data_IF_246595700975
#
_entry.id   IF_246595700975
#
_cell.length_a   1.000
_cell.length_b   1.000
_cell.length_c   1.000
_cell.angle_alpha   90.00
_cell.angle_beta   90.00
_cell.angle_gamma   90.00
#
_symmetry.space_group_name_H-M   'P 1'
#
loop_
_entity.id
_entity.type
_entity.pdbx_description
1 polymer ?
#
# COMPACT_ATOMS: atom_id res chain seq x y z
N UNK A 1 -36.78 -18.80 9.62
CA UNK A 1 -35.39 -19.88 10.06
C UNK A 1 -34.98 -19.74 11.58
N UNK A 2 -34.58 -20.71 11.76
CA UNK A 2 -33.56 -20.95 13.45
C UNK A 2 -31.99 -20.47 12.98
N UNK A 3 -31.36 -19.82 13.54
CA UNK A 3 -30.10 -19.17 13.44
C UNK A 3 -29.26 -21.05 13.41
N UNK A 4 -28.56 -20.22 12.49
CA UNK A 4 -27.74 -21.71 11.88
C UNK A 4 -26.57 -21.70 12.76
N UNK A 5 -26.19 -20.98 13.89
CA UNK A 5 -25.05 -20.75 14.43
C UNK A 5 -24.89 -21.46 15.52
N UNK A 6 -26.27 -21.62 16.18
CA UNK A 6 -26.51 -21.88 17.62
C UNK A 6 -27.85 -22.65 17.75
N UNK A 7 -28.80 -22.82 16.82
CA UNK A 7 -29.86 -23.43 16.25
C UNK A 7 -31.12 -22.84 17.98
N UNK A 8 -30.74 -22.02 18.64
CA UNK A 8 -31.58 -21.90 19.69
C UNK A 8 -32.79 -20.90 19.35
N UNK A 9 -32.54 -19.49 18.86
CA UNK A 9 -33.36 -18.91 18.29
C UNK A 9 -33.87 -18.47 17.27
N UNK A 10 -34.42 -17.79 16.54
CA UNK A 10 -34.59 -16.88 15.26
C UNK A 10 -33.46 -16.03 14.73
N UNK A 11 -33.12 -16.68 13.41
CA UNK A 11 -32.24 -15.70 12.55
C UNK A 11 -32.83 -13.88 12.95
N UNK A 12 -31.66 -13.60 13.45
CA UNK A 12 -32.29 -11.68 13.05
C UNK A 12 -30.83 -11.18 13.07
N UNK A 13 -30.49 -9.90 12.36
CA UNK A 13 -29.64 -9.73 12.86
C UNK A 13 -29.22 -8.94 14.40
N UNK A 14 -29.66 -8.38 14.96
CA UNK A 14 -29.62 -8.29 16.41
C UNK A 14 -29.45 -9.71 17.24
N UNK A 15 -29.82 -10.99 16.86
CA UNK A 15 -29.69 -12.55 17.27
C UNK A 15 -28.46 -12.45 16.88
N UNK A 16 -28.04 -12.65 15.48
CA UNK A 16 -27.29 -13.00 15.03
C UNK A 16 -25.63 -12.05 15.74
N UNK A 17 -25.49 -11.10 15.25
CA UNK A 17 -24.14 -10.34 16.03
C UNK A 17 -24.06 -10.13 17.54
N UNK A 18 -25.63 -9.99 18.58
CA UNK A 18 -25.13 -9.39 19.23
C UNK A 18 -25.68 -10.69 20.56
N UNK A 19 -26.76 -11.32 20.53
CA UNK A 19 -27.80 -12.09 21.29
C UNK A 19 -27.39 -14.04 20.95
N UNK A 20 -26.70 -14.54 19.96
CA UNK A 20 -26.38 -15.93 19.51
C UNK A 20 -25.55 -16.39 20.56
N UNK A 21 -25.61 -17.67 21.19
CA UNK A 21 -24.45 -17.61 22.06
C UNK A 21 -23.50 -18.14 21.40
N UNK A 22 -22.93 -18.63 20.44
CA UNK A 22 -21.48 -18.45 19.76
C UNK A 22 -21.12 -16.98 19.64
N UNK A 23 -21.76 -15.99 19.23
CA UNK A 23 -21.30 -14.70 18.54
C UNK A 23 -21.14 -13.99 20.29
N UNK A 24 -21.90 -14.54 21.38
CA UNK A 24 -21.35 -13.79 22.66
C UNK A 24 -19.87 -14.38 22.92
N UNK A 25 -19.83 -15.81 22.67
CA UNK A 25 -18.47 -15.98 23.09
C UNK A 25 -17.18 -15.76 22.36
N UNK A 26 -17.35 -15.64 20.81
CA UNK A 26 -16.42 -15.08 20.01
C UNK A 26 -16.28 -13.10 20.85
N UNK A 27 -17.60 -12.23 20.87
CA UNK A 27 -17.05 -11.60 21.15
C UNK A 27 -16.20 -11.29 22.67
N UNK A 28 -16.45 -12.24 23.60
CA UNK A 28 -15.58 -12.58 24.73
C UNK A 28 -14.31 -12.80 24.45
N UNK A 29 -14.20 -13.64 23.35
CA UNK A 29 -12.80 -13.98 23.44
C UNK A 29 -11.97 -13.10 22.52
N UNK A 30 -12.68 -12.07 22.15
CA UNK A 30 -11.94 -11.05 21.35
C UNK A 30 -11.28 -9.71 22.17
N UNK A 31 -12.02 -9.97 23.81
CA UNK A 31 -11.81 -8.93 24.29
C UNK A 31 -12.55 -7.68 24.47
N UNK A 32 -13.99 -8.17 23.42
CA UNK A 32 -14.67 -6.78 23.33
C UNK A 32 -15.90 -6.95 24.16
N UNK A 33 -16.44 -5.89 24.95
CA UNK A 33 -17.41 -5.88 25.98
C UNK A 33 -18.49 -5.57 24.99
N UNK A 34 -19.94 -6.10 25.25
CA UNK A 34 -20.90 -6.14 24.54
C UNK A 34 -21.92 -6.00 25.45
N UNK A 35 -21.65 -6.70 27.14
CA UNK A 35 -22.67 -6.77 27.74
C UNK A 35 -23.98 -5.67 27.95
N UNK A 36 -23.33 -4.32 27.75
CA UNK A 36 -24.08 -3.28 28.20
C UNK A 36 -24.97 -3.08 26.62
N UNK A 37 -24.58 -3.50 25.76
CA UNK A 37 -25.19 -2.99 24.58
C UNK A 37 -26.71 -4.52 24.51
N UNK A 38 -26.15 -5.34 24.93
CA UNK A 38 -26.93 -6.21 25.88
C UNK A 38 -28.12 -6.10 26.55
N UNK A 39 -28.09 -5.75 27.40
CA UNK A 39 -28.65 -5.02 28.53
C UNK A 39 -29.28 -3.82 28.21
N UNK A 40 -29.07 -2.81 27.50
CA UNK A 40 -29.39 -1.78 26.95
C UNK A 40 -30.56 -1.43 25.52
N UNK A 41 -31.03 -3.29 25.47
CA UNK A 41 -31.85 -3.24 23.86
C UNK A 41 -31.18 -2.46 22.50
N UNK A 42 -29.56 -2.50 22.68
CA UNK A 42 -29.74 -1.72 21.50
C UNK A 42 -29.44 -2.15 20.15
N UNK A 43 -29.79 -1.16 18.89
CA UNK A 43 -29.67 -2.20 17.69
C UNK A 43 -28.01 -1.85 17.45
N UNK A 44 -27.67 -3.30 16.63
CA UNK A 44 -26.57 -3.04 15.80
C UNK A 44 -26.38 -1.86 14.88
N UNK A 45 -27.55 -1.11 14.53
CA UNK A 45 -27.32 -0.06 13.44
C UNK A 45 -26.85 0.81 14.69
N UNK A 46 -27.81 1.39 15.64
CA UNK A 46 -27.33 2.40 16.37
C UNK A 46 -25.95 2.46 16.81
N UNK A 47 -25.76 0.71 17.04
CA UNK A 47 -24.06 1.02 17.97
C UNK A 47 -23.19 1.06 17.12
N UNK A 48 -23.04 0.79 15.73
CA UNK A 48 -22.68 0.90 14.92
C UNK A 48 -22.18 2.32 14.12
N UNK A 49 -23.40 3.20 14.30
CA UNK A 49 -23.40 4.98 13.98
C UNK A 49 -22.39 5.32 15.07
N UNK A 50 -22.78 5.30 16.72
CA UNK A 50 -22.44 5.65 17.86
C UNK A 50 -20.80 5.48 17.62
N UNK A 51 -20.26 4.02 17.14
CA UNK A 51 -18.59 4.09 16.99
C UNK A 51 -18.23 4.89 15.96
N UNK A 52 -18.68 4.95 15.13
CA UNK A 52 -18.53 5.87 14.00
C UNK A 52 -18.02 7.74 14.08
N UNK A 53 -19.33 7.72 15.01
CA UNK A 53 -19.35 9.30 15.46
C UNK A 53 -18.24 9.35 15.97
N UNK A 54 -17.61 8.03 17.41
CA UNK A 54 -16.48 8.44 18.20
C UNK A 54 -15.55 8.34 17.68
N UNK A 55 -15.33 7.70 16.31
CA UNK A 55 -13.76 8.23 15.43
C UNK A 55 -13.66 9.61 14.77
N UNK A 56 -14.88 9.74 14.54
CA UNK A 56 -14.72 11.29 13.65
C UNK A 56 -14.25 12.30 14.52
N UNK A 57 -13.74 12.33 15.91
CA UNK A 57 -13.84 13.53 17.11
C UNK A 57 -12.10 13.15 16.93
N UNK A 58 -11.24 12.64 16.52
CA UNK A 58 -9.61 13.33 16.46
C UNK A 58 -8.84 12.20 15.56
N UNK A 59 -7.65 12.37 15.19
CA UNK A 59 -6.69 12.12 14.37
C UNK A 59 -6.23 10.42 14.67
N UNK A 60 -6.91 9.81 15.15
CA UNK A 60 -5.98 8.64 15.56
C UNK A 60 -7.30 7.69 15.17
N UNK A 61 -6.61 6.52 14.42
CA UNK A 61 -7.45 5.41 14.13
C UNK A 61 -7.30 4.92 15.44
N UNK A 62 -9.19 4.59 14.98
CA UNK A 62 -9.92 4.10 16.62
C UNK A 62 -9.47 2.21 16.65
N UNK A 63 -8.71 2.52 17.45
CA UNK A 63 -8.57 0.69 17.56
C UNK A 63 -9.68 0.00 17.75
N UNK A 64 -10.67 0.68 18.59
CA UNK A 64 -11.85 -0.30 18.98
C UNK A 64 -12.79 -0.35 17.64
N UNK A 65 -13.15 0.68 17.09
CA UNK A 65 -14.11 0.41 15.57
C UNK A 65 -13.19 -0.44 14.97
N UNK A 66 -12.50 -0.68 14.53
CA UNK A 66 -11.59 -1.22 13.43
C UNK A 66 -11.56 -2.82 14.05
N UNK A 67 -11.74 -3.18 15.74
CA UNK A 67 -11.47 -4.41 16.09
C UNK A 67 -12.79 -4.87 15.72
N UNK A 68 -13.97 -4.15 16.10
CA UNK A 68 -15.29 -4.30 16.31
C UNK A 68 -15.91 -4.91 14.67
N UNK A 69 -15.85 -3.63 13.79
CA UNK A 69 -16.07 -4.48 12.45
C UNK A 69 -15.30 -5.20 12.02
N UNK A 70 -14.25 -5.72 12.46
CA UNK A 70 -13.58 -6.73 11.87
C UNK A 70 -14.37 -8.45 12.46
N UNK A 71 -14.61 -7.72 13.62
CA UNK A 71 -15.59 -9.05 14.32
C UNK A 71 -16.54 -9.41 13.80
N UNK A 72 -17.80 -8.17 13.31
CA UNK A 72 -18.52 -8.35 12.78
C UNK A 72 -18.54 -8.68 11.33
N UNK A 73 -17.97 -8.92 10.73
CA UNK A 73 -17.26 -9.34 9.10
C UNK A 73 -16.99 -10.82 9.56
N UNK A 74 -16.23 -11.33 10.80
CA UNK A 74 -15.71 -12.22 10.55
C UNK A 74 -16.51 -13.08 10.85
N UNK A 75 -17.61 -12.80 12.19
CA UNK A 75 -19.32 -13.36 12.50
C UNK A 75 -19.89 -13.89 11.05
N UNK A 76 -20.50 -13.01 9.86
CA UNK A 76 -20.91 -12.88 9.31
C UNK A 76 -19.99 -13.95 8.22
N UNK A 77 -19.17 -13.75 7.92
CA UNK A 77 -17.97 -14.59 6.82
C UNK A 77 -18.63 -16.61 7.62
N UNK A 78 -18.25 -16.78 8.86
CA UNK A 78 -18.50 -17.85 9.17
C UNK A 78 -20.04 -18.26 9.60
N UNK A 79 -21.06 -17.44 9.47
CA UNK A 79 -22.31 -17.52 9.26
C UNK A 79 -22.29 -18.20 7.91
N UNK A 80 -21.94 -17.48 6.98
CA UNK A 80 -21.80 -17.80 5.23
C UNK A 80 -21.26 -19.33 5.07
N UNK A 81 -20.26 -19.60 5.65
CA UNK A 81 -19.28 -20.73 5.74
C UNK A 81 -20.19 -22.18 5.70
N UNK A 82 -21.14 -22.02 6.85
CA UNK A 82 -21.69 -22.95 8.19
C UNK A 82 -23.33 -22.95 6.85
N UNK A 83 -23.55 -22.05 6.15
CA UNK A 83 -24.60 -22.31 5.18
C UNK A 83 -24.42 -22.63 3.98
N UNK A 84 -23.04 -22.12 3.44
CA UNK A 84 -23.17 -22.45 1.67
C UNK A 84 -21.77 -23.85 1.70
N UNK A 85 -21.42 -23.79 3.12
CA UNK A 85 -20.00 -24.69 2.52
C UNK A 85 -19.86 -26.07 3.55
N UNK A 86 -21.09 -26.26 4.81
CA UNK A 86 -21.66 -26.80 5.25
C UNK A 86 -20.52 -27.61 6.84
N UNK A 87 -19.74 -26.27 7.17
CA UNK A 87 -19.31 -25.78 8.34
C UNK A 87 -19.48 -25.58 9.51
N UNK A 88 -19.04 -26.71 10.46
CA UNK A 88 -20.19 -26.46 11.97
C UNK A 88 -19.55 -25.26 12.44
N UNK A 89 -20.08 -24.67 13.31
CA UNK A 89 -20.25 -23.46 14.52
C UNK A 89 -18.90 -23.79 15.22
N UNK A 90 -17.82 -23.31 14.98
CA UNK A 90 -16.97 -23.05 16.32
C UNK A 90 -16.38 -21.32 16.27
N UNK A 91 -16.46 -21.20 17.61
CA UNK A 91 -16.12 -19.96 17.67
C UNK A 91 -14.57 -19.57 18.01
N UNK A 92 -13.72 -20.30 18.04
CA UNK A 92 -12.16 -20.17 18.08
C UNK A 92 -11.76 -20.12 16.43
N UNK A 93 -12.65 -20.87 15.47
CA UNK A 93 -12.08 -20.32 14.58
C UNK A 93 -12.33 -18.77 13.96
N UNK A 94 -13.36 -18.03 14.12
CA UNK A 94 -14.26 -17.47 14.09
C UNK A 94 -12.73 -15.74 14.96
N UNK A 95 -12.38 -16.53 16.14
CA UNK A 95 -11.25 -15.65 17.07
C UNK A 95 -10.26 -15.64 16.14
N UNK A 96 -9.48 -16.68 15.78
CA UNK A 96 -8.07 -16.81 15.27
C UNK A 96 -8.26 -16.42 13.67
N UNK A 97 -9.41 -16.16 12.44
CA UNK A 97 -9.69 -15.66 11.63
C UNK A 97 -9.48 -14.23 11.90
N UNK A 98 -10.22 -13.65 13.03
CA UNK A 98 -10.12 -12.48 13.51
C UNK A 98 -8.38 -11.78 13.79
N UNK A 99 -7.78 -12.44 14.98
CA UNK A 99 -6.45 -12.18 15.10
C UNK A 99 -5.20 -12.28 13.98
N UNK A 100 -5.67 -12.83 13.28
CA UNK A 100 -4.56 -13.01 11.72
C UNK A 100 -4.95 -11.89 11.01
N UNK A 101 -6.22 -11.39 10.90
CA UNK A 101 -6.94 -10.13 9.99
C UNK A 101 -6.19 -8.89 10.74
N UNK A 102 -6.27 -8.97 11.79
CA UNK A 102 -5.98 -7.77 13.11
C UNK A 102 -4.08 -7.72 12.92
N UNK A 103 -3.85 -8.91 13.14
CA UNK A 103 -2.30 -9.33 13.03
C UNK A 103 -1.93 -8.65 12.11
N UNK A 104 -2.08 -9.08 10.52
CA UNK A 104 -2.08 -8.39 9.17
C UNK A 104 -2.15 -7.10 9.38
N UNK A 105 -3.28 -6.68 9.58
CA UNK A 105 -3.36 -5.12 9.72
C UNK A 105 -2.47 -4.64 10.60
N UNK A 106 -2.34 -4.70 12.00
CA UNK A 106 -1.51 -3.99 13.03
C UNK A 106 -0.15 -4.28 12.03
N UNK A 107 0.56 -5.16 11.30
CA UNK A 107 1.92 -5.40 11.45
C UNK A 107 2.02 -4.55 9.36
N UNK A 108 0.75 -4.21 8.75
CA UNK A 108 0.86 -3.05 8.04
C UNK A 108 1.19 -1.98 8.68
N UNK A 109 0.73 -1.77 9.84
CA UNK A 109 0.41 -0.29 10.62
C UNK A 109 1.82 -0.52 11.14
N UNK A 110 2.67 -1.39 11.86
CA UNK A 110 3.36 -1.47 12.59
C UNK A 110 4.98 -1.16 11.48
N UNK A 111 4.52 -1.63 10.82
CA UNK A 111 5.69 -1.24 9.35
C UNK A 111 5.85 -0.02 8.65
N UNK A 112 4.07 0.98 9.17
CA UNK A 112 4.08 2.13 8.75
C UNK A 112 4.74 2.91 10.32
N UNK A 113 4.68 2.70 11.43
CA UNK A 113 4.78 3.46 12.70
C UNK A 113 6.23 3.33 13.00
N UNK A 114 6.55 2.33 13.21
CA UNK A 114 8.02 1.89 13.67
C UNK A 114 9.41 2.14 12.75
N UNK A 115 10.18 3.07 12.70
CA UNK A 115 11.58 3.19 12.08
C UNK A 115 12.13 4.10 13.41
N UNK A 116 12.04 3.50 14.47
CA UNK A 116 13.12 4.09 15.59
C UNK A 116 13.72 2.95 16.76
N UNK A 117 13.05 1.82 16.27
CA UNK A 117 13.89 0.24 17.03
C UNK A 117 14.72 -0.24 16.55
N UNK A 118 15.84 -0.29 16.90
CA UNK A 118 17.20 -1.28 16.04
C UNK A 118 17.00 -2.88 16.13
N UNK A 119 15.96 -3.03 15.28
CA UNK A 119 15.85 -4.69 15.02
C UNK A 119 17.44 -5.51 14.71
N UNK A 120 18.02 -5.70 15.27
CA UNK A 120 19.14 -6.74 14.82
C UNK A 120 18.13 -7.81 14.18
N UNK A 121 18.00 -8.22 13.27
CA UNK A 121 17.61 -9.49 12.79
C UNK A 121 18.17 -9.92 11.30
N UNK A 122 18.85 -10.57 11.57
CA UNK A 122 19.81 -11.55 10.39
C UNK A 122 18.56 -12.28 9.72
N UNK A 123 18.00 -11.23 9.28
CA UNK A 123 17.27 -11.70 6.98
C UNK A 123 18.75 -12.19 6.28
N UNK A 124 18.96 -12.85 5.87
CA UNK A 124 19.53 -13.04 4.81
C UNK A 124 19.10 -11.87 4.04
N UNK A 125 19.86 -10.75 3.36
CA UNK A 125 19.38 -9.75 2.37
C UNK A 125 19.63 -10.51 1.45
N UNK A 126 18.92 -10.18 0.03
CA UNK A 126 18.19 -10.42 -0.91
C UNK A 126 20.29 -10.05 -1.41
N UNK A 127 20.80 -10.92 -1.84
CA UNK A 127 22.64 -10.53 -2.13
C UNK A 127 22.39 -9.40 -3.29
N UNK A 128 22.51 -8.12 -2.57
CA UNK A 128 22.70 -6.34 -2.84
C UNK A 128 24.62 -6.70 -2.99
N UNK A 129 24.84 -7.38 -3.86
CA UNK A 129 26.40 -6.57 -4.30
C UNK A 129 25.92 -5.73 -5.39
N UNK A 130 25.64 -5.05 -4.90
CA UNK A 130 26.03 -3.29 -5.57
C UNK A 130 27.15 -3.00 -6.28
N UNK A 131 26.93 -3.02 -7.67
CA UNK A 131 28.60 -2.58 -7.83
C UNK A 131 29.31 -1.39 -7.32
N UNK A 132 30.41 -1.12 -6.81
CA UNK A 132 30.54 0.36 -5.98
C UNK A 132 30.48 1.40 -6.83
N UNK A 133 30.02 1.41 -7.95
CA UNK A 133 30.06 2.65 -8.79
C UNK A 133 28.42 3.62 -8.99
N UNK A 134 27.54 2.64 -8.10
CA UNK A 134 25.98 3.67 -8.52
C UNK A 134 26.08 4.96 -8.05
N UNK A 135 25.71 6.07 -8.64
CA UNK A 135 26.09 7.27 -8.21
C UNK A 135 24.88 7.89 -7.46
N UNK A 136 23.10 7.29 -7.79
CA UNK A 136 22.02 7.74 -7.07
C UNK A 136 21.55 7.01 -7.48
N UNK A 137 20.26 6.62 -6.11
CA UNK A 137 18.75 6.53 -6.00
C UNK A 137 17.65 6.98 -6.87
N UNK A 138 16.80 6.36 -8.01
CA UNK A 138 15.81 6.83 -7.98
C UNK A 138 14.46 6.31 -8.08
N UNK A 139 13.40 6.83 -7.36
CA UNK A 139 12.81 6.11 -7.01
C UNK A 139 11.50 6.81 -8.03
N UNK A 140 10.46 5.37 -8.63
CA UNK A 140 9.37 5.76 -9.21
C UNK A 140 8.27 5.50 -9.19
N UNK A 141 7.15 5.82 -9.12
CA UNK A 141 5.57 5.56 -9.45
C UNK A 141 4.66 6.36 -10.21
N UNK A 142 3.17 5.48 -10.32
CA UNK A 142 2.32 5.90 -11.10
C UNK A 142 0.54 6.05 -10.30
N UNK A 143 -0.22 6.75 -10.12
CA UNK A 143 -1.06 7.28 -9.71
C UNK A 143 -2.27 7.06 -10.66
N UNK A 144 -3.34 6.68 -9.85
CA UNK A 144 -4.42 6.38 -10.71
C UNK A 144 -5.56 6.57 -9.67
N UNK A 145 -6.42 7.48 -9.83
CA UNK A 145 -8.02 7.52 -9.24
C UNK A 145 -9.11 7.06 -9.47
N UNK A 146 -10.16 6.60 -9.07
CA UNK A 146 -11.14 5.44 -9.17
C UNK A 146 -12.25 6.30 -10.14
N UNK A 147 -12.42 7.44 -10.21
CA UNK A 147 -12.82 8.94 -11.13
C UNK A 147 -12.52 9.03 -11.55
N UNK A 148 -11.76 9.26 -12.93
CA UNK A 148 -11.04 10.14 -13.59
C UNK A 148 -9.92 9.49 -14.76
N UNK A 149 -10.23 9.58 -16.02
CA UNK A 149 -9.39 8.73 -16.91
C UNK A 149 -7.78 9.17 -16.83
N UNK A 150 -7.71 10.11 -16.46
CA UNK A 150 -6.15 10.80 -15.89
C UNK A 150 -5.32 10.17 -14.81
N UNK A 151 -4.29 9.51 -15.37
CA UNK A 151 -2.87 9.28 -14.41
C UNK A 151 -2.22 10.30 -14.23
N UNK A 152 -1.66 9.73 -13.23
CA UNK A 152 -0.35 10.97 -12.11
C UNK A 152 0.65 9.72 -12.63
N UNK A 153 2.26 10.29 -13.00
CA UNK A 153 3.65 9.85 -12.69
C UNK A 153 4.59 10.87 -11.83
N UNK A 154 4.91 10.45 -10.83
CA UNK A 154 6.07 10.89 -10.02
C UNK A 154 7.31 10.31 -10.30
N UNK A 155 8.12 10.91 -9.71
CA UNK A 155 9.65 10.91 -9.95
C UNK A 155 10.48 11.12 -8.70
N UNK A 156 11.62 11.07 -7.99
CA UNK A 156 12.71 11.57 -7.26
C UNK A 156 13.62 10.65 -7.49
N UNK A 157 15.09 11.90 -7.17
CA UNK A 157 16.03 11.35 -7.33
C UNK A 157 16.95 11.74 -6.27
N UNK A 158 17.42 10.77 -5.46
CA UNK A 158 18.57 10.80 -4.49
C UNK A 158 19.83 10.02 -4.07
N UNK A 159 20.61 11.03 -3.84
CA UNK A 159 22.25 10.47 -3.39
C UNK A 159 22.01 9.67 -2.68
N UNK A 160 23.48 9.20 -2.48
CA UNK A 160 23.89 7.66 -1.70
C UNK A 160 24.03 8.51 0.10
N UNK A 161 23.72 9.47 0.04
CA UNK A 161 23.99 9.95 1.57
C UNK A 161 22.07 9.91 2.37
N UNK A 162 20.92 9.50 0.77
CA UNK A 162 19.68 9.91 0.80
C UNK A 162 19.62 11.12 0.76
N UNK A 163 19.67 12.46 0.06
CA UNK A 163 19.38 13.45 0.06
C UNK A 163 18.72 13.46 -1.25
N UNK A 164 17.41 14.44 -1.09
CA UNK A 164 16.93 14.49 -2.58
C UNK A 164 17.72 15.57 -3.48
N UNK A 165 18.05 14.77 -4.83
CA UNK A 165 18.36 15.52 -5.35
C UNK A 165 17.41 16.50 -6.75
N UNK A 166 16.59 15.84 -7.06
CA UNK A 166 15.17 16.56 -7.70
C UNK A 166 14.28 15.74 -7.92
N UNK A 167 13.15 15.73 -7.76
CA UNK A 167 11.63 15.57 -7.87
C UNK A 167 10.96 15.83 -9.12
N UNK A 168 9.65 15.20 -9.64
CA UNK A 168 9.24 15.72 -10.62
C UNK A 168 7.66 14.80 -10.45
N UNK A 169 6.72 15.20 -10.80
CA UNK A 169 5.09 15.04 -11.09
C UNK A 169 4.78 15.46 -12.13
N UNK A 170 3.63 14.91 -12.84
CA UNK A 170 3.15 14.97 -14.07
C UNK A 170 2.03 14.23 -14.28
N UNK A 171 0.45 14.85 -14.83
CA UNK A 171 -0.49 14.24 -15.18
C UNK A 171 -0.49 13.62 -16.84
N UNK A 172 -0.89 12.85 -16.59
CA UNK A 172 -1.10 11.94 -18.41
C UNK A 172 -1.98 11.25 -18.36
N UNK A 173 -2.60 11.80 -19.79
CA UNK A 173 -3.84 11.27 -20.38
C UNK A 173 -3.39 9.41 -20.78
N UNK A 174 -3.32 8.68 -19.85
CA UNK A 174 -3.07 7.24 -20.65
C UNK A 174 -4.12 6.52 -19.84
N UNK A 175 -4.19 4.97 -20.27
CA UNK A 175 -5.64 4.07 -19.65
C UNK A 175 -4.63 3.86 -19.13
N UNK A 176 -3.31 2.94 -19.29
CA UNK A 176 -2.34 1.99 -18.24
C UNK A 176 -1.52 2.58 -17.32
N UNK A 177 -1.70 1.59 -16.36
CA UNK A 177 -1.02 2.47 -15.20
C UNK A 177 0.57 1.68 -15.40
N UNK A 178 0.91 0.79 -16.04
CA UNK A 178 2.44 0.78 -16.41
C UNK A 178 2.60 1.73 -17.13
N UNK A 179 2.18 2.06 -18.15
CA UNK A 179 2.54 3.16 -19.31
C UNK A 179 3.18 4.27 -18.55
N UNK A 180 2.48 4.70 -17.40
CA UNK A 180 2.68 5.81 -16.26
C UNK A 180 4.26 5.56 -15.24
N UNK A 181 4.36 4.49 -15.08
CA UNK A 181 5.33 3.94 -14.33
C UNK A 181 6.29 4.12 -15.79
N UNK A 182 6.56 3.56 -17.03
CA UNK A 182 7.72 3.25 -17.81
C UNK A 182 7.90 4.76 -18.11
N UNK A 183 6.67 5.82 -18.09
CA UNK A 183 7.22 7.28 -18.26
C UNK A 183 7.97 7.92 -17.15
N UNK A 184 7.46 7.80 -15.96
CA UNK A 184 7.94 8.10 -14.91
C UNK A 184 9.74 7.91 -14.62
N UNK A 185 10.43 6.49 -15.09
CA UNK A 185 11.28 5.71 -15.37
C UNK A 185 11.94 6.65 -16.47
N UNK A 186 11.11 6.97 -17.68
CA UNK A 186 11.96 7.71 -18.91
C UNK A 186 12.02 9.00 -18.43
N UNK A 187 11.33 9.86 -17.77
CA UNK A 187 11.54 11.18 -17.24
C UNK A 187 12.27 11.23 -16.05
N UNK A 188 12.75 10.23 -15.50
CA UNK A 188 13.82 10.31 -14.36
C UNK A 188 14.91 10.13 -14.60
N UNK A 189 15.25 9.63 -15.92
CA UNK A 189 16.49 9.33 -16.62
C UNK A 189 17.03 10.37 -17.16
N UNK A 190 16.23 10.85 -18.03
CA UNK A 190 16.72 12.57 -18.72
C UNK A 190 16.97 13.25 -17.89
N UNK A 191 16.35 13.54 -16.58
CA UNK A 191 16.70 14.28 -15.59
C UNK A 191 17.64 13.82 -14.95
N UNK A 192 18.07 12.84 -14.57
CA UNK A 192 19.77 12.02 -14.27
C UNK A 192 20.61 12.23 -15.18
N UNK A 193 20.67 12.01 -16.72
CA UNK A 193 21.29 12.84 -17.79
C UNK A 193 21.22 14.05 -17.64
N UNK A 194 20.90 14.77 -17.55
CA UNK A 194 21.37 16.35 -17.42
C UNK A 194 22.08 16.75 -16.61
N UNK A 195 21.92 15.82 -15.47
CA UNK A 195 22.78 16.08 -14.21
C UNK A 195 24.22 15.40 -14.03
N UNK A 196 24.28 14.71 -15.22
CA UNK A 196 25.56 13.96 -15.46
C UNK A 196 25.57 12.68 -14.99
N UNK A 197 24.79 11.75 -14.33
CA UNK A 197 24.52 10.59 -13.72
C UNK A 197 25.20 9.74 -14.55
N UNK A 198 25.95 8.69 -14.29
CA UNK A 198 26.08 7.65 -15.29
C UNK A 198 25.52 6.23 -14.58
N UNK A 199 25.79 6.09 -13.08
CA UNK A 199 24.97 4.63 -13.15
C UNK A 199 23.88 5.33 -12.15
N UNK A 200 23.10 4.36 -12.01
CA UNK A 200 21.69 5.00 -11.60
C UNK A 200 20.66 3.40 -11.18
N UNK A 201 20.36 2.98 -9.68
CA UNK A 201 19.23 2.01 -9.55
C UNK A 201 17.80 2.76 -9.37
N UNK A 202 17.00 2.35 -10.53
CA UNK A 202 15.53 2.47 -10.13
C UNK A 202 14.76 1.52 -9.19
N UNK A 203 14.08 2.04 -7.97
CA UNK A 203 12.88 1.60 -7.61
C UNK A 203 11.50 2.09 -7.88
N UNK A 204 11.25 0.57 -8.73
CA UNK A 204 9.70 0.85 -9.05
C UNK A 204 9.00 -0.19 -8.68
N UNK A 205 8.07 0.46 -8.41
CA UNK A 205 6.56 -0.08 -8.44
C UNK A 205 6.32 -1.24 -8.91
N UNK A 206 5.81 -2.35 -8.52
CA UNK A 206 5.32 -3.97 -9.55
C UNK A 206 6.24 -4.23 -10.32
N UNK A 207 6.39 -5.79 -9.55
CA UNK A 207 7.34 -6.98 -10.11
C UNK A 207 7.13 -6.55 -11.83
N UNK A 208 6.07 -6.48 -12.83
CA UNK A 208 5.66 -6.99 -13.93
C UNK A 208 7.22 -5.55 -14.62
N UNK A 209 7.45 -4.76 -13.88
CA UNK A 209 8.25 -3.87 -14.92
C UNK A 209 9.74 -4.24 -14.32
N UNK A 210 10.05 -4.99 -13.33
CA UNK A 210 11.19 -5.76 -12.85
C UNK A 210 11.23 -6.74 -13.85
N UNK A 211 10.55 -7.52 -13.97
CA UNK A 211 10.06 -8.94 -15.29
C UNK A 211 10.65 -8.62 -16.65
N UNK A 212 9.70 -7.35 -16.88
CA UNK A 212 9.98 -6.75 -18.38
C UNK A 212 11.40 -6.20 -18.91
N UNK A 213 11.99 -5.70 -17.68
CA UNK A 213 13.06 -5.54 -17.64
C UNK A 213 14.45 -6.43 -17.89
N UNK A 214 14.01 -7.51 -16.94
CA UNK A 214 14.91 -8.52 -16.98
C UNK A 214 14.82 -10.00 -17.87
N UNK A 215 13.95 -10.29 -18.72
CA UNK A 215 13.31 -11.13 -19.41
C UNK A 215 12.64 -10.19 -21.09
N UNK A 216 12.79 -9.19 -21.42
CA UNK A 216 12.35 -8.33 -22.56
C UNK A 216 11.59 -9.51 -23.60
N UNK A 217 11.02 -9.82 -22.74
CA UNK A 217 9.12 -10.18 -23.10
C UNK A 217 8.06 -10.02 -22.57
N UNK A 218 7.73 -8.72 -23.45
CA UNK A 218 6.70 -7.99 -23.62
C UNK A 218 5.70 -8.46 -24.33
N UNK A 219 3.94 -8.32 -23.13
CA UNK A 219 2.98 -8.82 -23.48
C UNK A 219 2.34 -7.92 -24.30
N UNK A 220 2.36 -6.94 -24.52
CA UNK A 220 1.51 -5.53 -25.45
C UNK A 220 2.73 -4.55 -26.28
N UNK A 221 2.31 -4.27 -27.66
CA UNK A 221 3.08 -3.19 -28.33
C UNK A 221 3.57 -2.06 -27.27
N UNK A 222 2.39 -1.49 -27.13
CA UNK A 222 2.70 0.13 -26.85
C UNK A 222 3.54 0.26 -25.87
N UNK A 223 3.93 -0.99 -24.98
CA UNK A 223 5.03 -0.68 -23.72
C UNK A 223 5.88 -0.89 -24.08
N UNK A 224 6.35 -1.86 -25.12
CA UNK A 224 7.24 -2.03 -25.97
C UNK A 224 8.34 -1.35 -26.56
N UNK A 225 7.51 0.26 -27.14
CA UNK A 225 7.61 1.85 -27.41
C UNK A 225 8.37 2.30 -26.48
N UNK A 226 7.97 2.61 -25.35
CA UNK A 226 8.52 3.39 -24.49
C UNK A 226 9.61 2.75 -23.84
N UNK A 227 9.94 1.57 -23.72
CA UNK A 227 10.94 0.56 -23.21
C UNK A 227 12.52 0.68 -23.92
N UNK A 228 11.87 0.55 -25.41
CA UNK A 228 12.84 0.85 -26.38
C UNK A 228 13.60 2.16 -26.37
N UNK A 229 12.61 3.39 -26.09
CA UNK A 229 12.86 4.48 -25.77
C UNK A 229 13.92 4.65 -24.88
N UNK A 230 13.60 4.06 -23.84
CA UNK A 230 14.20 4.17 -22.55
C UNK A 230 15.98 3.38 -22.59
N UNK A 231 15.67 2.33 -23.36
CA UNK A 231 17.46 1.23 -23.60
C UNK A 231 18.03 2.74 -24.72
N UNK A 232 17.45 3.51 -25.64
CA UNK A 232 17.91 4.38 -26.50
C UNK A 232 18.75 5.51 -25.80
N UNK A 233 17.77 5.85 -24.86
CA UNK A 233 18.36 6.78 -24.05
C UNK A 233 19.28 6.33 -22.65
N UNK A 234 19.56 5.10 -22.44
CA UNK A 234 20.58 4.63 -21.94
C UNK A 234 21.57 4.37 -22.26
N UNK A 235 21.53 4.06 -23.79
CA UNK A 235 22.69 3.31 -24.92
C UNK A 235 23.21 5.27 -25.29
N UNK A 236 22.65 6.06 -25.48
CA UNK A 236 23.20 7.73 -25.51
C UNK A 236 23.89 8.26 -24.96
N UNK A 237 23.43 8.21 -23.40
CA UNK A 237 24.14 8.48 -22.29
C UNK A 237 24.83 7.85 -21.86
N UNK A 238 25.32 6.40 -22.08
CA UNK A 238 26.40 5.65 -21.50
C UNK A 238 25.95 5.53 -20.41
N UNK A 239 24.34 5.35 -19.56
CA UNK A 239 24.04 5.09 -18.74
C UNK A 239 24.10 3.90 -18.07
N UNK A 240 24.05 3.19 -17.03
CA UNK A 240 24.19 1.99 -16.40
C UNK A 240 22.69 1.93 -15.53
N UNK A 241 21.92 1.44 -15.82
CA UNK A 241 21.12 1.32 -15.03
C UNK A 241 20.57 -0.25 -14.20
N UNK A 242 19.81 0.20 -13.18
CA UNK A 242 19.47 -1.27 -12.26
C UNK A 242 18.32 -0.85 -12.23
N UNK A 243 17.17 -1.68 -12.52
CA UNK A 243 15.92 -1.69 -12.37
C UNK A 243 15.39 -2.66 -11.28
N UNK A 244 14.88 -2.01 -9.88
CA UNK A 244 14.14 -3.17 -8.97
C UNK A 244 12.83 -2.93 -9.01
N UNK A 245 12.04 -3.81 -8.53
CA UNK A 245 10.95 -3.38 -7.78
C UNK A 245 11.06 -3.47 -6.69
N UNK A 246 10.24 -2.15 -5.19
CA UNK A 246 10.52 -2.42 -4.44
C UNK A 246 9.05 -1.94 -3.76
N UNK A 247 9.06 -2.60 -2.30
CA UNK A 247 7.70 -2.44 -1.40
C UNK A 247 7.19 -1.01 -1.58
N UNK A 248 5.80 -0.73 -1.73
CA UNK A 248 5.22 0.32 -1.69
C UNK A 248 5.35 1.49 -0.51
N UNK A 249 6.25 0.75 0.62
CA UNK A 249 6.56 1.49 2.24
C UNK A 249 7.97 2.78 1.28
N UNK A 250 8.87 1.93 0.07
CA UNK A 250 9.73 2.78 0.25
C UNK A 250 9.45 3.52 -0.31
N UNK A 251 8.59 3.72 -1.34
CA UNK A 251 8.16 4.73 -2.31
C UNK A 251 6.86 5.29 -1.82
N UNK A 252 6.55 5.62 -0.98
CA UNK A 252 5.26 6.65 0.03
C UNK A 252 4.84 7.12 -0.76
N UNK A 253 5.92 8.48 -0.66
CA UNK A 253 5.80 9.71 -0.64
C UNK A 253 5.87 10.05 -2.45
N UNK A 254 6.40 9.29 -2.76
CA UNK A 254 6.30 9.41 -4.62
C UNK A 254 4.76 8.60 -4.98
N UNK A 255 4.10 7.35 -4.23
CA UNK A 255 3.14 7.41 -4.61
C UNK A 255 1.90 8.38 -4.54
N UNK A 256 2.08 8.75 -3.07
CA UNK A 256 1.11 10.12 -2.79
C UNK A 256 1.22 11.21 -3.59
N UNK A 257 2.70 11.69 -3.89
CA UNK A 257 2.79 12.72 -5.27
C UNK A 257 1.67 12.18 -6.65
N UNK A 258 2.34 10.84 -6.93
CA UNK A 258 1.66 10.43 -8.11
C UNK A 258 0.44 10.62 -7.89
N UNK A 259 -0.32 10.21 -7.01
CA UNK A 259 -1.74 10.22 -6.56
C UNK A 259 -2.25 11.31 -6.44
N UNK A 260 -1.69 12.21 -6.28
CA UNK A 260 -2.20 14.00 -6.37
C UNK A 260 -1.69 14.33 -7.63
N UNK A 261 -0.94 14.05 -8.50
CA UNK A 261 -0.80 14.71 -9.88
C UNK A 261 -1.84 13.82 -10.92
N UNK A 262 -2.54 13.14 -10.53
CA UNK A 262 -3.55 12.58 -10.70
C UNK A 262 -4.76 13.04 -10.54
N UNK A 263 -5.03 13.78 -9.69
CA UNK A 263 -6.07 14.83 -9.10
C UNK A 263 -6.00 16.61 -10.11
N UNK A 264 -4.67 16.85 -9.42
CA UNK A 264 -4.36 18.32 -9.82
C UNK A 264 -3.85 18.16 -11.38
N UNK A 265 -3.91 18.90 -12.78
CA UNK A 265 -3.37 19.67 -13.58
C UNK A 265 -2.18 19.91 -13.27
N UNK A 266 -0.94 19.15 -12.89
CA UNK A 266 0.07 19.36 -12.75
C UNK A 266 1.31 19.14 -13.80
N UNK A 267 2.22 19.54 -14.03
CA UNK A 267 3.54 19.36 -14.57
C UNK A 267 4.41 19.90 -13.79
N UNK A 268 5.02 19.51 -12.93
CA UNK A 268 6.08 20.62 -11.90
C UNK A 268 6.96 19.09 -11.71
N UNK A 269 8.55 20.14 -11.61
CA UNK A 269 9.61 19.77 -11.62
C UNK A 269 10.60 20.56 -10.72
N UNK A 270 10.78 20.24 -9.89
CA UNK A 270 11.87 20.63 -8.60
C UNK A 270 13.23 19.98 -8.80
N UNK A 271 14.41 20.96 -8.85
CA UNK A 271 16.15 20.47 -8.60
C UNK A 271 16.04 21.07 -7.46
N UNK A 272 16.72 20.27 -6.40
CA UNK A 272 17.30 21.05 -5.21
C UNK A 272 18.60 21.46 -5.47
N UNK A 273 18.27 22.70 -4.48
CA UNK A 273 19.99 23.48 -5.02
C UNK A 273 21.05 22.39 -4.00
N UNK A 274 22.07 22.31 -5.20
CA UNK A 274 22.96 21.45 -4.46
C UNK A 274 23.65 22.75 -3.59
N UNK A 275 24.05 22.55 -2.57
CA UNK A 275 24.96 23.42 -1.80
C UNK A 275 26.05 23.54 -2.50
N UNK A 276 26.10 24.95 -2.56
CA UNK A 276 27.30 25.34 -3.29
C UNK A 276 28.49 25.74 -2.34
N UNK A 277 29.27 25.10 -2.06
CA UNK A 277 30.45 25.22 -1.73
C UNK A 277 30.84 26.88 -0.93
N UNK A 278 30.76 26.95 0.01
CA UNK A 278 31.69 28.15 0.24
C UNK A 278 33.06 27.72 0.36
N UNK A 279 33.47 28.62 -0.66
CA UNK A 279 35.02 29.02 -0.93
C UNK A 279 36.23 28.54 -0.56
N UNK A 280 36.95 27.89 -1.49
CA UNK A 280 38.19 27.91 -1.59
C UNK A 280 38.97 29.58 -1.01
N UNK A 281 39.25 28.98 -0.39
CA UNK A 281 41.04 29.66 -0.38
C UNK A 281 41.89 29.66 1.10
#
# INVERSE_FOLDING_TARGET
MNCIMCNTAIETQEHLFLHCDLSRAVWFGADIPILHLTQAAVTVDSWVKDLLKQSNTLENTNPILQKTLTLLWCIWFHRNQILFAGKQPNPMEIILTFNSLLNRFLQNFANNAGTNAEVRNTAQAPTLSPDPSWQAIILTAGGKTHHRTRLGLAYMGKFRDGQVMFVGCKTINVQDINMARLLAIREAIIKAAELGLQSLIILTEGRDIEQMWANNHISRWKLTTVLQDIKNIQHHHQIRLTVKATPLQVIKDIKAMALTASTTFTDVYYKHPMFSNSSST
#
